data_IF_494592383685
#
_entry.id   IF_494592383685
#
_cell.length_a   1.000
_cell.length_b   1.000
_cell.length_c   1.000
_cell.angle_alpha   90.00
_cell.angle_beta   90.00
_cell.angle_gamma   90.00
#
_symmetry.space_group_name_H-M   'P 1'
#
loop_
_entity.id
_entity.type
_entity.pdbx_description
1 polymer ?
#
# COMPACT_ATOMS: atom_id res chain seq x y z
N UNK A 1 -15.57 5.92 16.35
CA UNK A 1 -13.93 6.00 16.69
C UNK A 1 -13.11 4.47 16.91
N UNK A 2 -12.63 4.13 15.37
CA UNK A 2 -11.74 2.93 15.55
C UNK A 2 -10.66 3.01 15.30
N UNK A 3 -9.76 4.31 15.15
CA UNK A 3 -8.20 5.14 15.07
C UNK A 3 -7.42 4.07 15.83
N UNK A 4 -7.53 4.04 17.13
CA UNK A 4 -7.43 4.00 18.65
C UNK A 4 -6.86 1.95 18.72
N UNK A 5 -7.27 1.14 17.39
CA UNK A 5 -7.35 0.14 17.39
C UNK A 5 -6.44 -0.67 16.08
N UNK A 6 -6.37 0.66 15.33
CA UNK A 6 -5.48 0.12 13.86
C UNK A 6 -5.02 1.24 13.62
N UNK A 7 -3.48 0.82 13.23
CA UNK A 7 -3.06 1.31 12.45
C UNK A 7 -2.83 0.98 10.92
N UNK A 8 -3.85 2.05 10.26
CA UNK A 8 -3.85 1.87 8.79
C UNK A 8 -2.53 2.19 8.07
N UNK A 9 -2.22 1.18 6.96
CA UNK A 9 -0.94 1.39 5.80
C UNK A 9 -1.93 1.44 4.75
N UNK A 10 -2.05 2.39 3.90
CA UNK A 10 -2.28 2.51 2.58
C UNK A 10 -1.95 2.28 1.74
N UNK A 11 -2.02 1.02 0.75
CA UNK A 11 -1.60 0.58 0.03
C UNK A 11 -2.20 1.09 -1.37
N UNK A 12 -1.97 1.55 -2.74
CA UNK A 12 -2.01 1.50 -3.64
C UNK A 12 -1.60 1.04 -4.83
N UNK A 13 -2.35 0.63 -5.75
CA UNK A 13 -1.96 -0.59 -6.95
C UNK A 13 -2.58 0.73 -8.31
N UNK A 14 -1.66 1.30 -8.74
CA UNK A 14 -1.87 1.93 -10.21
C UNK A 14 -2.84 1.70 -11.59
N UNK A 15 -3.35 1.98 -12.26
CA UNK A 15 -4.28 1.32 -13.45
C UNK A 15 -2.61 0.73 -14.33
N UNK A 16 -1.29 1.07 -14.03
CA UNK A 16 -0.38 0.23 -14.83
C UNK A 16 0.27 -1.09 -14.13
N UNK A 17 -0.34 -1.28 -12.60
CA UNK A 17 0.31 -2.37 -11.45
C UNK A 17 0.97 -1.95 -11.08
N UNK A 18 1.43 -0.65 -10.77
CA UNK A 18 2.92 -0.18 -9.94
C UNK A 18 1.77 0.32 -8.08
N UNK A 19 2.76 -0.74 -7.03
CA UNK A 19 2.38 -0.76 -5.99
C UNK A 19 3.04 0.26 -5.38
N UNK A 20 2.05 1.29 -4.56
CA UNK A 20 2.64 2.34 -3.81
C UNK A 20 2.01 2.11 -2.13
N UNK A 21 2.74 2.57 -1.26
CA UNK A 21 2.28 2.95 0.24
C UNK A 21 2.12 4.29 0.02
N UNK A 22 1.01 5.01 0.48
CA UNK A 22 0.62 5.62 0.86
C UNK A 22 0.51 6.72 1.61
N UNK A 23 0.73 7.97 2.11
CA UNK A 23 0.79 8.54 3.31
C UNK A 23 0.09 9.79 3.72
N UNK A 24 -0.61 10.08 2.69
CA UNK A 24 -1.41 11.28 2.09
C UNK A 24 -2.61 11.29 3.06
N UNK A 25 -3.58 12.05 2.12
CA UNK A 25 -5.35 12.27 3.50
C UNK A 25 -5.67 11.56 2.09
N UNK A 26 -6.61 10.72 3.09
CA UNK A 26 -8.00 9.64 1.57
C UNK A 26 -8.95 11.02 1.36
N UNK A 27 -8.66 12.02 0.97
CA UNK A 27 -9.28 12.83 0.17
C UNK A 27 -8.66 13.02 -1.23
N UNK A 28 -7.48 12.59 -1.64
CA UNK A 28 -6.38 12.64 -2.26
C UNK A 28 -7.11 11.29 -2.83
N UNK A 29 -7.13 10.41 -2.26
CA UNK A 29 -7.88 8.68 -2.69
C UNK A 29 -9.41 8.93 -3.67
N UNK A 30 -9.70 9.75 -2.76
CA UNK A 30 -11.27 9.67 -3.79
C UNK A 30 -11.39 10.70 -4.71
N UNK A 31 -10.88 12.24 -5.23
CA UNK A 31 -10.29 12.66 -5.91
C UNK A 31 -9.10 11.99 -7.16
N UNK A 32 -8.92 11.14 -6.46
CA UNK A 32 -7.60 10.11 -7.70
C UNK A 32 -5.81 10.97 -7.61
N UNK A 33 -6.06 11.92 -7.45
CA UNK A 33 -4.69 12.10 -7.03
C UNK A 33 -3.18 11.87 -6.03
N UNK A 34 -3.99 10.65 -5.34
CA UNK A 34 -3.00 9.88 -4.88
C UNK A 34 -1.83 9.57 -5.37
N UNK A 35 -1.98 9.16 -6.38
CA UNK A 35 -0.96 8.91 -7.72
C UNK A 35 0.24 9.67 -7.79
N UNK A 36 0.07 10.82 -7.82
CA UNK A 36 1.08 11.47 -7.74
C UNK A 36 1.06 12.22 -6.89
N UNK A 37 1.53 12.04 -5.30
CA UNK A 37 1.60 12.68 -4.59
C UNK A 37 3.07 11.79 -4.03
N UNK A 38 4.21 13.21 -3.96
CA UNK A 38 5.08 13.41 -3.51
C UNK A 38 5.89 11.98 -2.70
N UNK A 39 5.09 11.76 -1.90
CA UNK A 39 5.83 10.97 -0.82
C UNK A 39 5.48 10.01 -0.80
N UNK A 40 4.97 9.37 -2.44
CA UNK A 40 4.33 7.76 -2.51
C UNK A 40 6.01 6.94 -2.66
N UNK A 41 6.18 6.22 -2.31
CA UNK A 41 7.03 4.87 -1.95
C UNK A 41 6.89 3.73 -2.64
N UNK A 42 7.99 3.16 -3.80
CA UNK A 42 7.17 2.18 -4.35
C UNK A 42 7.85 0.74 -3.56
N UNK A 43 6.31 -0.17 -3.32
CA UNK A 43 6.31 -1.22 -2.43
C UNK A 43 5.93 -2.50 -2.80
N UNK A 44 6.01 -3.79 -2.55
CA UNK A 44 5.68 -5.31 -3.10
C UNK A 44 5.09 -6.01 -1.93
N UNK A 45 4.31 -6.49 -2.57
CA UNK A 45 3.81 -7.63 -1.18
C UNK A 45 4.40 -9.09 -1.08
N UNK A 46 4.92 -9.11 -0.33
CA UNK A 46 5.79 -10.24 -0.33
C UNK A 46 5.08 -11.65 -0.44
N UNK A 47 5.47 -12.88 -1.18
CA UNK A 47 5.13 -13.73 -0.69
C UNK A 47 5.52 -14.59 0.31
N UNK A 48 6.67 -14.69 0.49
CA UNK A 48 7.22 -15.21 1.84
C UNK A 48 6.82 -14.79 3.50
N UNK A 49 6.01 -15.85 4.00
CA UNK A 49 6.13 -15.71 5.03
C UNK A 49 6.75 -15.46 6.57
N UNK A 50 8.40 -15.26 6.15
CA UNK A 50 8.94 -14.63 6.88
C UNK A 50 8.63 -13.43 6.85
N UNK A 51 8.69 -12.42 6.23
CA UNK A 51 8.28 -10.90 6.02
C UNK A 51 7.00 -10.61 6.40
N UNK A 52 6.07 -11.27 6.27
CA UNK A 52 4.82 -10.74 6.94
C UNK A 52 3.88 -9.53 6.47
N UNK A 53 4.41 -9.60 5.28
CA UNK A 53 3.57 -7.84 4.83
C UNK A 53 4.20 -7.70 3.62
N UNK A 54 4.39 -5.97 3.68
CA UNK A 54 4.88 -5.58 2.36
C UNK A 54 6.91 -5.16 2.13
N UNK A 55 7.00 -5.12 1.49
CA UNK A 55 8.88 -4.58 1.51
C UNK A 55 8.79 -3.50 0.11
N UNK A 56 9.15 -2.14 1.20
CA UNK A 56 9.16 -0.95 0.68
C UNK A 56 10.61 -1.00 -0.02
N UNK A 57 10.90 -0.06 -1.70
CA UNK A 57 12.11 0.20 -1.88
C UNK A 57 12.46 1.64 -2.26
N UNK A 58 13.67 1.52 -1.11
CA UNK A 58 14.10 3.24 -1.01
C UNK A 58 14.38 3.76 -2.43
N UNK A 59 14.67 4.73 -1.94
CA UNK A 59 15.62 5.21 -3.42
C UNK A 59 17.01 5.05 -3.43
N UNK A 60 17.60 4.96 -2.38
CA UNK A 60 18.88 4.26 -1.59
C UNK A 60 19.05 3.19 -2.97
N UNK A 61 18.11 2.42 -3.24
CA UNK A 61 18.31 1.21 -3.54
C UNK A 61 18.36 -0.38 -1.70
N UNK A 62 18.07 0.64 -0.88
CA UNK A 62 17.65 -0.22 0.43
C UNK A 62 16.44 -0.50 0.35
N UNK A 63 16.13 -1.69 1.33
CA UNK A 63 14.87 -2.03 1.41
C UNK A 63 13.90 -2.21 3.08
N UNK A 64 12.79 -1.86 2.76
CA UNK A 64 12.30 -1.77 4.79
C UNK A 64 11.33 -2.84 4.83
N UNK A 65 11.26 -3.75 5.57
CA UNK A 65 10.39 -4.71 5.53
C UNK A 65 9.08 -3.83 6.62
N UNK A 66 7.62 -3.96 5.69
CA UNK A 66 6.68 -3.26 6.49
C UNK A 66 5.87 -4.49 7.23
N UNK A 67 5.86 -4.76 8.17
CA UNK A 67 4.92 -6.16 8.60
C UNK A 67 3.50 -5.24 8.79
N UNK A 68 2.60 -6.31 8.53
CA UNK A 68 0.92 -6.29 8.97
C UNK A 68 0.61 -7.62 9.27
N UNK A 69 -0.44 -7.02 10.48
CA UNK A 69 -1.30 -8.35 10.81
C UNK A 69 -2.44 -8.49 9.72
N UNK A 70 -3.00 -7.78 9.12
CA UNK A 70 -3.56 -8.35 8.59
C UNK A 70 -3.87 -7.20 6.88
N UNK A 71 -4.55 -7.85 5.39
CA UNK A 71 -5.05 -7.54 4.79
C UNK A 71 -6.68 -7.48 4.80
N UNK A 72 -6.82 -6.38 4.08
CA UNK A 72 -8.21 -5.89 3.98
C UNK A 72 -8.02 -5.76 2.76
N UNK A 73 -8.34 -6.53 1.16
CA UNK A 73 -8.26 -6.20 -0.20
C UNK A 73 -9.53 -4.76 -0.29
N UNK A 74 -9.39 -4.18 -1.16
CA UNK A 74 -11.01 -3.36 -1.19
C UNK A 74 -10.26 -2.78 -2.75
N UNK A 75 -10.19 -4.17 -3.49
CA UNK A 75 -10.50 -4.61 -5.00
C UNK A 75 -11.58 -5.02 -5.72
N UNK A 76 -11.53 -4.13 -6.78
CA UNK A 76 -13.24 -4.50 -7.20
C UNK A 76 -12.63 -5.37 -8.94
N UNK A 77 -13.40 -6.71 -9.48
CA UNK A 77 -13.30 -7.08 -10.80
C UNK A 77 -12.02 -7.63 -10.76
N UNK A 78 -11.28 -7.46 -12.02
CA UNK A 78 -10.20 -8.43 -12.34
C UNK A 78 -8.74 -8.18 -11.99
N UNK A 79 -8.02 -9.17 -10.95
CA UNK A 79 -7.06 -9.12 -10.27
C UNK A 79 -7.48 -8.88 -8.75
N UNK A 80 -8.71 -8.78 -8.62
CA UNK A 80 -9.30 -8.20 -7.12
C UNK A 80 -10.28 -9.17 -6.33
N UNK A 81 -11.02 -9.33 -7.96
CA UNK A 81 -12.02 -11.06 -7.18
C UNK A 81 -12.26 -11.90 -7.91
N UNK A 82 -11.41 -12.17 -8.74
CA UNK A 82 -10.91 -13.39 -9.69
C UNK A 82 -10.19 -14.56 -8.91
#
# INVERSE_FOLDING_TARGET
>A
ENSDRYEVICIGITKKGHWLRYMGSTADIENGRWTDHPDNIACIFSPDPVHRGFIQLEEDGSYTNIKVDAVFPVLHGKNGED
#
